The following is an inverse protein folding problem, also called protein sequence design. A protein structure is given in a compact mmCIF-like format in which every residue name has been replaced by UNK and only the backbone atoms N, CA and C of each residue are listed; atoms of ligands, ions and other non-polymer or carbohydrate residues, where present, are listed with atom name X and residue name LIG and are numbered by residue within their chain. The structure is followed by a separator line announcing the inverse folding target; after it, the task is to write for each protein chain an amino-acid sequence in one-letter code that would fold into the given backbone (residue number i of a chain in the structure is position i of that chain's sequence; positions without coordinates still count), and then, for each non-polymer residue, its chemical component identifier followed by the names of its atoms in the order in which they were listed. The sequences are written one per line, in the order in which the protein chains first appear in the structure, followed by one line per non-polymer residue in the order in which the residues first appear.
data_IF_668842292166
#
_entry.id   IF_668842292166
#
_cell.length_a   1.000
_cell.length_b   1.000
_cell.length_c   1.000
_cell.angle_alpha   90.00
_cell.angle_beta   90.00
_cell.angle_gamma   90.00
#
_symmetry.space_group_name_H-M   'P 1'
#
loop_
_entity.id
_entity.type
_entity.pdbx_description
1 polymer ?
#
# COMPACT_ATOMS: atom_id res chain seq x y z
N UNK A 1 -5.15 3.46 -1.12
CA UNK A 1 -4.66 1.81 -0.96
C UNK A 1 -3.38 1.45 0.33
N UNK A 2 -3.20 2.24 1.04
CA UNK A 2 -2.59 2.06 1.97
C UNK A 2 -3.64 1.47 3.11
N UNK A 3 -4.87 1.77 3.13
CA UNK A 3 -5.71 0.66 4.11
C UNK A 3 -6.21 -0.44 3.70
N UNK A 4 -6.21 -0.54 2.14
CA UNK A 4 -6.15 -2.42 1.82
C UNK A 4 -5.45 -2.73 2.09
N UNK A 5 -4.06 -2.39 2.13
CA UNK A 5 -2.44 -2.96 2.14
C UNK A 5 -2.58 -3.13 3.43
N UNK A 6 -3.35 -2.85 4.79
CA UNK A 6 -2.82 -2.72 6.03
C UNK A 6 -4.01 -3.61 6.46
N UNK A 7 -5.05 -4.05 5.78
CA UNK A 7 -6.25 -4.60 6.45
C UNK A 7 -5.74 -6.03 5.96
N UNK A 8 -5.78 -5.70 5.03
CA UNK A 8 -5.40 -7.03 4.20
C UNK A 8 -4.05 -7.80 4.59
N UNK A 9 -3.08 -6.91 5.35
CA UNK A 9 -2.10 -7.69 5.93
C UNK A 9 -2.52 -8.56 7.23
N UNK A 10 -2.77 -7.53 8.00
CA UNK A 10 -3.65 -7.76 9.51
C UNK A 10 -4.74 -9.11 9.26
N UNK A 11 -5.56 -8.88 8.24
CA UNK A 11 -6.21 -10.45 8.10
C UNK A 11 -5.53 -11.33 8.13
N UNK A 12 -4.61 -11.15 6.99
CA UNK A 12 -3.75 -12.35 6.90
C UNK A 12 -2.64 -12.79 7.81
N UNK A 13 -2.10 -11.96 8.61
CA UNK A 13 -1.50 -12.36 9.77
C UNK A 13 -2.31 -12.70 11.31
N UNK A 14 -3.66 -12.40 11.19
CA UNK A 14 -5.00 -13.01 12.27
C UNK A 14 -4.98 -14.68 11.75
N UNK A 15 -4.96 -14.59 10.57
CA UNK A 15 -5.40 -16.27 9.69
C UNK A 15 -4.45 -16.91 9.51
N UNK A 16 -2.95 -16.47 9.97
CA UNK A 16 -1.92 -17.19 9.52
C UNK A 16 -1.45 -17.65 11.35
N UNK A 17 -1.84 -16.96 12.33
CA UNK A 17 -1.34 -16.76 13.17
C UNK A 17 0.22 -15.95 12.87
N UNK A 18 0.75 -15.15 12.42
CA UNK A 18 2.05 -14.76 12.30
C UNK A 18 2.51 -14.12 13.29
N UNK A 19 3.87 -14.96 13.51
CA UNK A 19 4.78 -14.34 15.26
C UNK A 19 5.81 -14.36 14.85
N UNK A 20 6.62 -12.88 15.48
CA UNK A 20 7.68 -12.72 15.14
C UNK A 20 8.29 -11.97 13.97
N UNK A 21 9.18 -11.35 13.71
CA UNK A 21 9.88 -10.68 12.21
C UNK A 21 9.69 -11.14 11.09
N UNK A 22 9.77 -12.54 11.21
CA UNK A 22 9.87 -13.18 10.03
C UNK A 22 9.01 -13.36 9.09
N UNK A 23 7.91 -13.98 9.93
CA UNK A 23 6.37 -13.83 9.28
C UNK A 23 5.90 -13.31 9.35
N UNK A 24 5.91 -11.88 10.24
CA UNK A 24 5.04 -10.69 9.51
C UNK A 24 5.77 -10.01 8.66
N UNK A 25 7.06 -10.29 8.29
CA UNK A 25 7.45 -9.76 6.69
C UNK A 25 7.10 -10.12 5.76
N UNK A 26 6.71 -11.55 5.76
CA UNK A 26 6.00 -12.47 4.20
C UNK A 26 4.54 -12.14 4.62
N UNK A 27 3.63 -12.18 5.73
CA UNK A 27 2.48 -11.55 5.35
C UNK A 27 2.04 -9.92 5.46
N UNK A 28 3.24 -9.11 5.41
CA UNK A 28 3.44 -7.73 4.73
C UNK A 28 3.30 -7.84 3.31
N UNK A 29 4.24 -8.82 2.98
CA UNK A 29 4.57 -8.80 1.49
C UNK A 29 2.93 -9.59 0.49
N UNK A 30 2.45 -9.95 1.10
CA UNK A 30 1.18 -10.73 0.75
C UNK A 30 0.20 -9.74 0.52
N UNK A 31 0.33 -8.98 2.19
CA UNK A 31 -0.82 -7.57 2.26
C UNK A 31 -0.62 -6.52 1.12
N UNK A 32 0.17 -6.22 1.12
CA UNK A 32 0.49 -5.85 -0.04
C UNK A 32 0.68 -6.08 -1.70
N UNK A 33 1.22 -7.35 -1.84
CA UNK A 33 0.31 -7.99 -3.08
C UNK A 33 -0.85 -7.66 -3.97
N UNK A 34 -2.19 -7.99 -2.44
CA UNK A 34 -3.02 -8.13 -2.61
C UNK A 34 -4.00 -6.53 -2.97
N UNK A 35 -3.07 -5.53 -2.01
CA UNK A 35 -3.29 -3.93 -2.28
C UNK A 35 -3.21 -4.04 -3.77
N UNK A 36 -1.76 -4.06 -4.29
CA UNK A 36 -1.36 -3.71 -5.12
C UNK A 36 -1.74 -4.21 -6.54
N UNK A 37 -2.42 -5.38 -6.25
CA UNK A 37 -3.24 -6.39 -7.61
C UNK A 37 -4.79 -5.37 -7.81
N UNK A 38 -5.34 -5.07 -6.45
CA UNK A 38 -6.59 -4.24 -6.45
C UNK A 38 -6.26 -2.95 -6.64
N UNK A 39 -5.48 -2.52 -6.80
CA UNK A 39 -4.84 -0.98 -7.23
C UNK A 39 -5.02 -1.03 -8.89
N UNK A 40 -4.26 -2.53 -9.21
CA UNK A 40 -4.59 -2.29 -10.71
C UNK A 40 -5.07 -2.55 -11.58
N UNK A 41 -6.46 -3.64 -10.76
CA UNK A 41 -7.89 -3.83 -11.34
C UNK A 41 -8.34 -2.38 -11.55
N UNK A 42 -8.71 -1.30 -10.19
CA UNK A 42 -9.20 -0.11 -10.44
C UNK A 42 -8.35 0.65 -11.48
N UNK A 43 -6.98 0.93 -11.36
CA UNK A 43 -6.69 1.87 -12.86
C UNK A 43 -7.28 1.20 -13.97
N UNK A 44 -7.21 -0.03 -14.05
CA UNK A 44 -7.98 -0.66 -15.31
C UNK A 44 -9.02 -0.50 -15.90
N UNK A 45 -10.13 -0.27 -14.43
CA UNK A 45 -11.31 -0.66 -14.63
C UNK A 45 -12.17 0.75 -14.73
N UNK A 46 -11.13 1.65 -14.09
CA UNK A 46 -11.74 3.29 -14.03
C UNK A 46 -10.98 3.80 -15.11
N UNK A 47 -9.47 3.85 -15.91
CA UNK A 47 -8.86 3.73 -17.19
C UNK A 47 -8.20 5.45 -16.11
N UNK A 48 -8.07 5.58 -14.92
CA UNK A 48 -6.89 6.53 -14.75
C UNK A 48 -6.44 6.11 -13.47
N UNK A 49 -5.28 6.78 -13.32
CA UNK A 49 -4.37 6.57 -12.20
C UNK A 49 -4.58 6.63 -10.99
N UNK A 50 -4.80 5.85 -10.09
CA UNK A 50 -5.20 6.26 -8.68
C UNK A 50 -3.94 6.22 -7.65
N UNK A 51 -2.80 5.77 -8.61
CA UNK A 51 -1.85 6.54 -7.14
C UNK A 51 -0.31 7.31 -8.14
N UNK A 52 0.33 8.38 -7.68
CA UNK A 52 0.80 9.18 -8.50
C UNK A 52 2.65 9.36 -8.19
N UNK A 53 3.43 9.10 -8.57
CA UNK A 53 4.46 8.71 -8.30
C UNK A 53 5.09 10.20 -8.12
N UNK A 54 4.35 11.15 -7.45
CA UNK A 54 4.85 12.47 -7.34
C UNK A 54 5.15 12.37 -5.70
N UNK A 55 6.38 12.74 -5.13
CA UNK A 55 6.90 12.84 -3.87
C UNK A 55 6.12 14.43 -2.80
N UNK A 56 5.55 13.86 -2.26
CA UNK A 56 5.05 15.27 -1.60
C UNK A 56 6.03 15.97 -0.64
N UNK A 57 7.16 15.65 -0.16
CA UNK A 57 8.08 16.55 0.14
C UNK A 57 8.61 17.44 -0.20
N UNK A 58 8.87 16.89 -2.17
CA UNK A 58 9.48 17.73 -3.05
C UNK A 58 8.61 19.07 -3.20
N UNK A 59 7.12 18.80 -2.87
CA UNK A 59 6.05 19.91 -2.96
C UNK A 59 6.27 20.87 -2.10
N UNK A 60 6.68 20.48 -0.76
CA UNK A 60 6.75 21.49 0.46
C UNK A 60 7.75 22.30 0.25
N UNK A 61 9.06 22.47 -0.48
CA UNK A 61 10.11 23.05 -0.17
C UNK A 61 9.92 24.30 -1.07
N UNK A 62 9.42 24.08 -2.36
CA UNK A 62 8.64 25.15 -3.19
C UNK A 62 7.43 26.06 -2.34
N UNK A 63 7.21 25.38 -1.40
CA UNK A 63 5.74 26.08 -0.83
C UNK A 63 6.64 27.64 0.22
N UNK A 64 7.68 27.09 0.75
CA UNK A 64 8.73 27.77 1.51
C UNK A 64 9.68 29.12 0.90
N UNK A 65 9.09 29.33 0.06
CA UNK A 65 9.92 30.80 -0.90
C UNK A 65 8.25 31.58 -1.48
N UNK A 66 8.18 32.32 0.05
CA UNK A 66 7.36 33.43 -0.13
C UNK A 66 7.62 34.43 0.85
#
# INVERSE_FOLDING_TARGET
FSMLGEASTTEIAKNKDAQGFVENKQVAKLGGSVAGSARKDLEQKSGKKVSTTRNYLSLSEKKKLV
#
